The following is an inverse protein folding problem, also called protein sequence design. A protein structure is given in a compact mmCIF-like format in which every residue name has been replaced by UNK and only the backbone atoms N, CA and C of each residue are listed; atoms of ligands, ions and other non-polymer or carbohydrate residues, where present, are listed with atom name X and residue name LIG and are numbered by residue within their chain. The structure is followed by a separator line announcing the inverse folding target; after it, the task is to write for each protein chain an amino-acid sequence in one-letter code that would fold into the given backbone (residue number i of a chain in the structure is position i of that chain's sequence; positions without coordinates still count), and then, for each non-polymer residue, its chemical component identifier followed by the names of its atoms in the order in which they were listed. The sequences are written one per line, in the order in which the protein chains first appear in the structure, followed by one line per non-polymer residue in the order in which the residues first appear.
data_IF_193336663250
#
_entry.id   IF_193336663250
#
_cell.length_a   1.000
_cell.length_b   1.000
_cell.length_c   1.000
_cell.angle_alpha   90.00
_cell.angle_beta   90.00
_cell.angle_gamma   90.00
#
_symmetry.space_group_name_H-M   'P 1'
#
loop_
_entity.id
_entity.type
_entity.pdbx_description
1 polymer ?
#
# COMPACT_ATOMS: atom_id res chain seq x y z
N UNK A 1 -8.98 -7.52 -6.84
CA UNK A 1 -8.64 -6.23 -7.09
C UNK A 1 -6.99 -5.72 -7.45
N UNK A 2 -6.22 -6.07 -6.79
CA UNK A 2 -5.04 -5.65 -7.09
C UNK A 2 -4.27 -5.92 -8.78
N UNK A 3 -4.97 -6.97 -9.45
CA UNK A 3 -4.19 -6.93 -11.09
C UNK A 3 -4.74 -5.97 -11.70
N UNK A 4 -5.69 -4.79 -11.39
CA UNK A 4 -5.74 -3.82 -12.16
C UNK A 4 -5.35 -2.71 -11.86
N UNK A 5 -3.89 -2.84 -11.05
CA UNK A 5 -3.11 -1.11 -10.46
C UNK A 5 -1.98 -0.92 -11.38
N UNK A 6 -1.55 -2.34 -12.18
CA UNK A 6 -0.79 -2.11 -12.94
C UNK A 6 -1.03 -1.55 -14.76
N UNK A 7 -2.58 -2.01 -15.03
CA UNK A 7 -3.29 -1.18 -16.11
C UNK A 7 -3.69 -0.19 -16.17
N UNK A 8 -3.79 0.99 -14.94
CA UNK A 8 -4.11 2.25 -14.93
C UNK A 8 -3.04 2.84 -16.04
N UNK A 9 -4.03 4.32 -16.50
CA UNK A 9 -3.57 5.03 -17.26
C UNK A 9 -2.73 5.93 -16.84
N UNK A 10 -1.30 6.31 -17.52
CA UNK A 10 -0.41 7.11 -16.97
C UNK A 10 -1.38 8.82 -17.20
N UNK A 11 -1.01 9.33 -16.08
CA UNK A 11 -1.85 10.65 -15.67
C UNK A 11 -2.67 10.38 -15.06
N UNK A 12 -3.84 9.22 -14.77
CA UNK A 12 -4.52 9.05 -13.44
C UNK A 12 -3.85 9.45 -12.52
N UNK A 13 -4.91 9.63 -12.07
CA UNK A 13 -5.29 10.80 -10.64
C UNK A 13 -6.13 9.50 -9.69
N UNK A 14 -5.59 9.10 -8.15
CA UNK A 14 -5.63 7.97 -7.69
C UNK A 14 -5.79 8.32 -6.31
N UNK A 15 -6.69 8.23 -5.45
CA UNK A 15 -6.89 8.04 -3.89
C UNK A 15 -6.28 6.54 -3.44
N UNK A 16 -5.32 7.07 -2.60
CA UNK A 16 -4.47 5.65 -2.13
C UNK A 16 -5.29 5.10 -1.21
N UNK A 17 -5.50 3.97 -0.97
CA UNK A 17 -6.41 3.23 0.30
C UNK A 17 -5.06 2.74 1.43
N UNK A 18 -5.10 2.67 2.73
CA UNK A 18 -4.15 2.17 3.75
C UNK A 18 -3.56 0.56 3.48
N UNK A 19 -4.60 -0.20 3.19
CA UNK A 19 -3.86 -1.43 2.54
C UNK A 19 -2.56 -1.55 1.94
N UNK A 20 -2.81 -0.91 0.82
CA UNK A 20 -2.05 -0.86 -0.18
C UNK A 20 -0.32 -0.27 0.41
N UNK A 21 -0.29 0.46 1.30
CA UNK A 21 0.95 0.75 1.73
C UNK A 21 1.23 -0.31 2.76
N UNK A 22 0.37 -0.38 3.57
CA UNK A 22 0.09 -2.11 4.85
C UNK A 22 0.72 -3.30 3.90
N UNK A 23 0.06 -4.08 2.90
CA UNK A 23 0.99 -4.92 2.13
C UNK A 23 2.39 -4.92 2.02
N UNK A 24 2.89 -3.23 1.62
CA UNK A 24 4.41 -2.86 1.13
C UNK A 24 5.16 -2.53 2.26
N UNK A 25 4.18 -1.86 3.88
CA UNK A 25 5.62 -2.13 5.08
C UNK A 25 5.54 -3.64 5.24
N UNK A 26 4.59 -4.51 5.07
CA UNK A 26 4.24 -5.88 5.88
C UNK A 26 5.49 -7.22 4.91
N UNK A 27 5.46 -6.90 3.58
CA UNK A 27 6.40 -6.94 2.47
C UNK A 27 4.82 -8.82 2.07
N UNK A 28 4.16 -8.37 2.36
CA UNK A 28 2.99 -9.53 1.88
C UNK A 28 3.45 -10.00 0.44
N UNK A 29 3.82 -11.64 0.69
CA UNK A 29 4.87 -12.35 -0.80
C UNK A 29 3.58 -12.29 -1.88
N UNK A 30 2.07 -11.91 -1.62
CA UNK A 30 0.94 -12.44 -2.79
C UNK A 30 1.13 -11.10 -3.46
N UNK A 31 1.50 -9.99 -2.94
CA UNK A 31 0.75 -8.57 -2.78
C UNK A 31 2.47 -7.59 -3.30
N UNK A 32 3.36 -7.93 -3.19
CA UNK A 32 4.50 -6.37 -2.72
C UNK A 32 4.80 -6.35 -3.91
N UNK A 33 5.21 -7.30 -4.85
CA UNK A 33 5.30 -7.27 -6.40
C UNK A 33 4.63 -5.81 -7.45
N UNK A 34 3.20 -6.08 -7.48
CA UNK A 34 2.16 -5.74 -7.54
C UNK A 34 2.43 -3.97 -7.19
N UNK A 35 2.46 -3.93 -5.40
CA UNK A 35 2.79 -2.84 -4.55
C UNK A 35 3.69 -2.09 -5.03
N UNK A 36 4.80 -2.43 -5.34
CA UNK A 36 6.45 -2.19 -5.69
C UNK A 36 6.32 -1.34 -6.67
N UNK A 37 5.53 -2.04 -7.62
CA UNK A 37 5.40 -1.20 -9.26
C UNK A 37 4.61 -0.45 -9.36
N UNK A 38 3.70 -0.35 -8.88
CA UNK A 38 2.29 0.95 -8.49
C UNK A 38 3.67 2.18 -7.94
N UNK A 39 3.87 2.07 -6.52
CA UNK A 39 5.09 2.93 -5.98
C UNK A 39 5.94 3.88 -7.09
N UNK A 40 6.68 2.38 -7.50
CA UNK A 40 7.19 2.94 -8.78
C UNK A 40 6.74 3.92 -10.00
N UNK A 41 5.29 3.84 -10.64
CA UNK A 41 4.70 4.61 -10.94
C UNK A 41 4.35 5.70 -10.99
N UNK A 42 4.03 6.13 -9.26
CA UNK A 42 4.12 7.49 -8.78
C UNK A 42 5.12 7.50 -8.42
N UNK A 43 6.17 7.14 -8.54
CA UNK A 43 7.92 7.85 -8.45
C UNK A 43 8.13 8.87 -9.67
N UNK A 44 8.02 7.82 -10.38
CA UNK A 44 8.34 7.95 -11.72
C UNK A 44 7.40 9.39 -12.38
N UNK A 45 6.44 9.79 -11.43
CA UNK A 45 5.21 10.36 -11.94
C UNK A 45 4.32 10.20 -12.89
N UNK A 46 3.87 9.01 -13.28
CA UNK A 46 3.29 8.43 -13.97
C UNK A 46 1.74 8.37 -13.68
N UNK A 47 1.85 7.87 -12.02
CA UNK A 47 0.06 8.41 -11.35
C UNK A 47 0.32 9.20 -10.73
N UNK A 48 -0.64 10.45 -10.42
CA UNK A 48 -1.17 11.19 -8.83
C UNK A 48 -1.35 11.06 -8.20
N UNK A 49 -0.55 10.38 -7.23
CA UNK A 49 -1.47 9.47 -5.47
C UNK A 49 -1.69 10.73 -4.77
N UNK A 50 -2.93 10.20 -4.51
CA UNK A 50 -3.56 11.29 -3.12
C UNK A 50 -3.96 10.22 -1.66
N UNK A 51 -3.97 10.76 -0.40
CA UNK A 51 -3.59 10.25 0.66
C UNK A 51 -4.51 11.45 1.51
N UNK A 52 -5.33 10.88 2.55
CA UNK A 52 -5.79 11.43 3.69
C UNK A 52 -4.79 11.28 4.94
N UNK A 53 -5.32 12.08 6.15
CA UNK A 53 -4.36 11.53 7.56
C UNK A 53 -5.00 10.42 8.01
N UNK A 54 -6.61 9.85 7.74
CA UNK A 54 -7.09 9.06 7.88
C UNK A 54 -6.14 7.10 7.59
N UNK A 55 -5.98 7.39 6.24
CA UNK A 55 -4.69 6.34 5.50
C UNK A 55 -3.65 6.29 6.36
N UNK A 56 -2.90 7.16 6.47
CA UNK A 56 -2.41 7.43 7.40
C UNK A 56 -2.16 6.95 8.75
N UNK A 57 -3.38 6.85 9.63
CA UNK A 57 -3.38 6.51 10.88
C UNK A 57 -3.65 5.09 10.72
N UNK A 58 -4.82 5.07 9.60
CA UNK A 58 -4.50 3.37 9.93
C UNK A 58 -3.62 2.31 9.30
N UNK A 59 -3.31 2.54 7.99
CA UNK A 59 -1.58 1.85 7.88
C UNK A 59 -0.48 2.28 9.05
N UNK A 60 -0.37 3.20 9.85
CA UNK A 60 0.23 2.59 11.17
C UNK A 60 -0.34 1.78 11.98
N UNK A 61 -1.65 1.85 12.37
CA UNK A 61 -2.19 1.11 13.08
C UNK A 61 -2.06 -0.49 12.88
N UNK A 62 -2.02 -0.65 11.24
CA UNK A 62 -2.36 -1.90 10.81
C UNK A 62 -0.95 -2.72 11.22
N UNK A 63 -0.21 -1.65 10.42
CA UNK A 63 1.73 -2.19 10.82
C UNK A 63 1.77 -2.49 11.64
N UNK A 64 1.70 -1.76 13.21
CA UNK A 64 2.24 -1.58 14.85
C UNK A 64 1.30 -3.33 15.12
N UNK A 65 -0.11 -3.38 14.85
CA UNK A 65 -0.99 -4.53 15.06
C UNK A 65 -0.55 -6.20 14.71
N UNK A 66 0.35 -6.12 13.20
CA UNK A 66 0.95 -6.99 12.90
C UNK A 66 2.30 -7.35 13.51
N UNK A 67 2.50 -6.12 13.50
CA UNK A 67 4.48 -6.62 14.45
C UNK A 67 4.30 -6.68 15.76
N UNK A 68 3.30 -6.70 17.10
CA UNK A 68 3.44 -6.73 18.20
C UNK A 68 2.47 -8.27 18.00
N UNK A 69 1.84 -8.16 17.25
CA UNK A 69 1.27 -10.04 16.45
C UNK A 69 2.47 -10.95 16.33
N UNK A 70 3.19 -11.02 15.51
CA UNK A 70 4.24 -11.22 15.36
C UNK A 70 5.05 -11.56 16.62
N UNK A 71 5.23 -10.37 16.97
CA UNK A 71 6.40 -10.78 18.85
C UNK A 71 6.21 -10.98 19.79
N UNK A 72 4.63 -11.09 19.76
CA UNK A 72 4.22 -11.80 21.09
C UNK A 72 2.99 -13.13 20.60
N UNK A 73 3.06 -13.79 19.69
CA UNK A 73 2.36 -14.66 19.37
C UNK A 73 0.72 -14.72 19.85
N UNK A 74 0.77 -12.88 20.03
CA UNK A 74 -0.82 -12.96 19.95
C UNK A 74 -1.73 -13.34 18.70
N UNK A 75 -3.24 -13.30 18.18
CA UNK A 75 -4.18 -13.69 17.48
C UNK A 75 -4.23 -11.91 17.12
#
# INVERSE_FOLDING_TARGET
MLNNISSLPDGSRIFIDSNIFTYFLLKREEYYNNVKLFFKRIDEKKLIGFINSIVISETHFNYLRVKLSEKYNAP
#
